data_IF_360970953608
#
_entry.id   IF_360970953608
#
_cell.length_a   1.000
_cell.length_b   1.000
_cell.length_c   1.000
_cell.angle_alpha   90.00
_cell.angle_beta   90.00
_cell.angle_gamma   90.00
#
_symmetry.space_group_name_H-M   'P 1'
#
loop_
_entity.id
_entity.type
_entity.pdbx_description
1 polymer ?
#
# COMPACT_ATOMS: atom_id res chain seq x y z
N UNK A 1 16.58 69.58 38.83
CA UNK A 1 15.56 69.46 37.61
C UNK A 1 16.23 67.87 37.28
N UNK A 2 14.80 66.85 36.92
CA UNK A 2 14.88 65.72 36.50
C UNK A 2 13.52 65.76 35.58
N UNK A 3 14.00 65.89 34.34
CA UNK A 3 13.30 66.08 33.04
C UNK A 3 13.97 64.87 32.29
N UNK A 4 12.69 63.82 32.14
CA UNK A 4 12.75 62.21 31.35
C UNK A 4 12.93 61.27 32.16
N UNK A 5 11.53 60.79 32.40
CA UNK A 5 11.69 59.64 32.69
C UNK A 5 10.72 58.74 31.33
N UNK A 6 11.69 58.16 30.76
CA UNK A 6 10.82 57.60 29.53
C UNK A 6 10.20 56.25 30.04
N UNK A 7 8.94 56.51 29.96
CA UNK A 7 7.82 55.43 30.16
C UNK A 7 8.12 54.10 29.12
N UNK A 8 8.45 53.18 29.89
CA UNK A 8 9.22 51.69 29.19
C UNK A 8 7.80 50.93 29.03
N UNK A 9 7.06 51.27 27.64
CA UNK A 9 5.90 50.80 27.04
C UNK A 9 6.54 49.63 26.80
N UNK A 10 6.12 48.37 27.83
CA UNK A 10 6.40 46.63 27.26
C UNK A 10 5.30 46.53 25.75
N UNK A 11 6.14 46.53 24.88
CA UNK A 11 5.40 45.86 24.18
C UNK A 11 4.87 44.04 24.42
N UNK A 12 3.76 44.24 24.18
CA UNK A 12 3.32 42.67 24.03
C UNK A 12 3.70 42.07 23.15
N UNK A 13 4.56 41.07 23.14
CA UNK A 13 4.99 40.15 21.93
C UNK A 13 3.86 39.67 21.29
N UNK A 14 3.26 39.95 20.32
CA UNK A 14 2.43 39.20 19.79
C UNK A 14 2.57 37.37 20.36
N UNK A 15 1.60 36.85 20.65
CA UNK A 15 1.06 35.63 21.12
C UNK A 15 1.77 34.89 20.02
N UNK A 16 2.72 34.14 20.22
CA UNK A 16 2.96 32.96 19.04
C UNK A 16 2.22 32.07 18.71
N UNK A 17 1.24 31.77 17.55
CA UNK A 17 0.38 31.01 17.78
C UNK A 17 0.69 30.04 17.59
N UNK A 18 1.06 29.47 18.75
CA UNK A 18 1.64 27.60 18.41
C UNK A 18 0.88 26.88 16.88
N UNK A 19 1.45 27.01 16.13
CA UNK A 19 1.59 26.56 15.09
C UNK A 19 0.64 24.56 15.88
N UNK A 20 -0.28 24.21 15.50
CA UNK A 20 -0.36 22.95 16.00
C UNK A 20 -0.11 21.91 15.49
N UNK A 21 0.79 20.84 16.39
CA UNK A 21 1.83 20.08 15.70
C UNK A 21 0.95 18.77 14.96
N UNK A 22 1.66 18.65 14.11
CA UNK A 22 1.10 17.83 12.88
C UNK A 22 0.23 18.30 11.41
N UNK A 23 0.23 19.45 11.41
CA UNK A 23 -0.10 20.04 9.93
C UNK A 23 0.89 20.23 8.94
N UNK A 24 1.95 19.99 9.02
CA UNK A 24 3.23 19.88 8.30
C UNK A 24 4.05 18.98 7.90
N UNK A 25 4.06 18.17 6.87
CA UNK A 25 4.96 16.88 6.45
C UNK A 25 6.07 17.93 5.51
N UNK A 26 7.73 16.77 6.21
CA UNK A 26 8.41 16.91 4.90
C UNK A 26 8.44 16.04 4.06
N UNK A 27 8.79 16.31 2.30
CA UNK A 27 8.80 15.26 1.79
C UNK A 27 9.98 14.48 1.58
N UNK A 28 9.69 13.24 1.65
CA UNK A 28 11.46 12.39 1.70
C UNK A 28 12.29 12.47 0.53
N UNK A 29 11.73 13.15 -0.80
CA UNK A 29 11.88 13.04 -1.73
C UNK A 29 12.90 14.30 -2.20
N UNK A 30 12.18 15.58 -1.94
CA UNK A 30 12.53 16.85 -2.46
C UNK A 30 12.96 17.24 -1.06
N UNK A 31 12.62 17.08 0.05
CA UNK A 31 12.75 17.97 1.33
C UNK A 31 11.57 19.24 1.66
N UNK A 32 10.92 19.38 0.71
CA UNK A 32 10.04 20.51 0.95
C UNK A 32 8.64 20.24 1.82
N UNK A 33 8.70 21.38 2.54
CA UNK A 33 7.56 21.71 3.46
C UNK A 33 6.09 21.54 3.10
N UNK A 34 5.46 20.29 2.98
CA UNK A 34 4.15 20.12 2.85
C UNK A 34 3.10 20.55 3.75
N UNK A 35 1.98 21.40 3.51
CA UNK A 35 0.59 21.31 4.41
C UNK A 35 -0.41 20.14 4.26
N UNK A 36 -0.20 19.90 4.92
CA UNK A 36 -1.00 18.16 5.32
C UNK A 36 -2.71 18.08 4.53
N UNK A 37 -3.00 18.99 4.68
CA UNK A 37 -4.58 19.07 4.05
C UNK A 37 -4.52 19.48 2.54
N UNK A 38 -3.70 20.18 1.90
CA UNK A 38 -3.09 20.43 0.69
C UNK A 38 -2.71 18.52 0.24
N UNK A 39 -2.02 18.21 0.68
CA UNK A 39 -0.96 16.59 0.43
C UNK A 39 -1.99 15.80 0.42
N UNK A 40 -3.56 15.69 1.16
CA UNK A 40 -4.45 15.11 1.23
C UNK A 40 -5.33 15.03 0.11
N UNK A 41 -6.01 16.19 0.04
CA UNK A 41 -6.34 17.08 -1.07
C UNK A 41 -5.90 16.22 -2.61
N UNK A 42 -4.81 16.82 -2.54
CA UNK A 42 -3.69 15.66 -3.78
C UNK A 42 -3.33 14.01 -3.71
N UNK A 43 -4.35 13.50 -2.94
CA UNK A 43 -3.79 12.10 -2.95
C UNK A 43 -3.09 11.33 -2.00
N UNK A 44 -2.31 12.26 -1.25
CA UNK A 44 -0.91 12.23 -0.85
C UNK A 44 0.49 12.09 -2.01
N UNK A 45 0.01 13.09 -2.84
CA UNK A 45 0.95 13.28 -4.20
C UNK A 45 1.67 14.41 -3.89
N UNK A 46 2.75 14.61 -3.54
CA UNK A 46 4.03 15.67 -3.52
C UNK A 46 3.75 16.64 -4.88
N UNK A 47 3.02 17.97 -4.54
CA UNK A 47 2.85 18.83 -5.63
C UNK A 47 4.34 19.71 -6.15
N UNK A 48 5.57 19.44 -5.43
CA UNK A 48 6.62 19.49 -6.36
C UNK A 48 7.44 18.92 -6.84
N UNK A 49 7.26 17.59 -6.69
CA UNK A 49 8.25 16.11 -7.06
C UNK A 49 7.75 15.10 -7.33
N UNK A 50 5.95 15.11 -7.09
CA UNK A 50 5.21 13.74 -7.50
C UNK A 50 5.73 12.58 -6.78
N UNK A 51 6.18 12.84 -5.90
CA UNK A 51 6.21 11.71 -5.29
C UNK A 51 4.86 11.17 -3.99
N UNK A 52 4.78 10.01 -4.40
CA UNK A 52 3.93 9.07 -4.00
C UNK A 52 4.01 8.90 -2.43
N UNK A 53 3.01 9.43 -1.54
CA UNK A 53 3.39 9.01 -0.28
C UNK A 53 2.72 7.68 0.69
N UNK A 54 3.48 7.01 1.01
CA UNK A 54 2.67 6.02 1.69
C UNK A 54 0.90 5.89 2.13
N UNK A 55 -0.03 5.78 2.18
CA UNK A 55 -1.36 5.89 2.12
C UNK A 55 -1.70 5.19 3.14
N UNK A 56 -3.35 5.22 3.57
CA UNK A 56 -4.06 3.77 4.44
C UNK A 56 -4.84 3.52 2.92
N UNK A 57 -4.97 2.12 3.69
CA UNK A 57 -6.04 1.34 2.51
C UNK A 57 -7.44 2.42 2.09
N UNK A 58 -8.05 3.11 3.02
CA UNK A 58 -9.10 3.85 2.69
C UNK A 58 -9.06 4.76 1.27
N UNK A 59 -7.38 5.46 1.04
CA UNK A 59 -7.37 6.44 0.77
C UNK A 59 -7.59 5.67 -1.38
N UNK A 60 -7.50 4.27 -1.64
CA UNK A 60 -7.51 3.44 -2.42
C UNK A 60 -8.56 2.80 -2.71
N UNK A 61 -9.96 2.91 -1.07
CA UNK A 61 -11.18 2.52 -1.01
C UNK A 61 -12.24 3.96 -2.59
N UNK A 62 -11.49 5.25 -1.50
CA UNK A 62 -12.00 6.25 -1.45
C UNK A 62 -11.94 6.75 -3.57
N UNK A 63 -10.76 6.07 -3.68
CA UNK A 63 -10.25 6.48 -4.63
C UNK A 63 -10.71 5.93 -6.36
N UNK A 64 -10.50 4.22 -5.96
CA UNK A 64 -10.88 3.46 -7.24
C UNK A 64 -12.34 3.43 -7.04
N UNK A 65 -13.26 2.68 -5.99
CA UNK A 65 -14.79 2.53 -5.97
C UNK A 65 -15.56 3.09 -6.04
N UNK A 66 -16.56 3.63 -6.35
CA UNK A 66 -17.77 4.06 -6.90
C UNK A 66 -18.55 4.39 -5.10
N UNK A 67 -18.66 5.89 -5.03
CA UNK A 67 -19.68 5.99 -4.31
C UNK A 67 -20.81 5.00 -3.29
N UNK A 68 -20.75 4.46 -2.26
CA UNK A 68 -22.00 3.62 -1.82
C UNK A 68 -21.57 2.78 -2.67
N UNK A 69 -20.93 2.04 -3.06
CA UNK A 69 -20.70 0.85 -3.96
C UNK A 69 -20.26 -0.79 -3.45
N UNK A 70 -19.26 0.26 -2.30
CA UNK A 70 -18.57 -1.23 -1.61
C UNK A 70 -18.77 -2.03 -0.57
N UNK A 71 -18.65 -2.54 -0.79
CA UNK A 71 -18.76 -4.04 0.69
C UNK A 71 -18.15 -4.52 1.06
N UNK A 72 -17.20 -4.55 2.28
CA UNK A 72 -16.22 -4.60 2.82
C UNK A 72 -16.49 -6.40 3.42
N UNK A 73 -15.79 -7.25 2.10
CA UNK A 73 -15.91 -8.99 2.75
C UNK A 73 -15.22 -9.20 3.56
N UNK A 74 -15.20 -10.76 4.23
CA UNK A 74 -13.94 -11.13 5.13
C UNK A 74 -13.78 -10.21 6.48
N UNK A 75 -14.42 -9.62 7.35
CA UNK A 75 -14.03 -8.83 8.33
C UNK A 75 -14.03 -9.62 9.65
N UNK A 76 -14.12 -10.99 9.26
CA UNK A 76 -14.17 -12.39 10.78
C UNK A 76 -12.78 -12.81 10.35
N UNK A 77 -11.67 -12.44 9.53
CA UNK A 77 -10.39 -12.73 9.10
C UNK A 77 -9.63 -12.28 10.32
N UNK A 78 -8.09 -13.01 11.06
CA UNK A 78 -7.60 -12.09 11.95
C UNK A 78 -6.42 -12.74 12.21
N UNK A 79 -5.16 -12.35 12.32
CA UNK A 79 -4.38 -12.99 12.63
C UNK A 79 -4.19 -13.23 13.79
N UNK A 80 -3.63 -14.53 14.15
CA UNK A 80 -3.42 -15.40 15.58
C UNK A 80 -2.13 -16.00 15.48
N UNK A 81 -1.22 -15.79 16.51
CA UNK A 81 0.20 -16.39 17.29
C UNK A 81 -0.54 -17.92 17.53
N UNK A 82 -0.30 -19.09 16.26
CA UNK A 82 -0.07 -20.41 16.24
C UNK A 82 1.16 -20.75 16.70
N UNK A 83 2.54 -20.17 16.26
CA UNK A 83 3.82 -20.98 16.48
C UNK A 83 4.24 -20.73 17.87
N UNK A 84 3.72 -19.65 18.66
CA UNK A 84 3.79 -18.90 20.04
C UNK A 84 5.62 -17.90 19.42
N UNK A 85 5.39 -17.37 18.34
CA UNK A 85 6.84 -17.25 17.83
C UNK A 85 7.36 -15.57 18.97
N UNK A 86 8.57 -15.75 19.20
CA UNK A 86 9.13 -14.93 19.95
C UNK A 86 10.71 -14.64 19.18
N UNK A 87 10.55 -13.29 19.00
CA UNK A 87 12.31 -12.74 18.95
C UNK A 87 12.55 -11.69 20.13
N UNK A 88 13.16 -10.53 19.34
CA UNK A 88 12.89 -9.40 20.41
C UNK A 88 11.26 -9.38 20.64
N UNK A 89 10.56 -8.93 19.76
CA UNK A 89 9.26 -8.87 20.66
C UNK A 89 7.96 -10.14 20.52
N UNK A 90 7.70 -10.69 21.28
CA UNK A 90 6.42 -11.80 21.12
C UNK A 90 5.67 -11.17 20.03
N UNK A 91 5.18 -12.01 19.34
CA UNK A 91 4.51 -12.03 17.75
C UNK A 91 2.70 -11.46 17.90
N UNK A 92 2.16 -11.92 19.31
CA UNK A 92 0.86 -11.64 19.73
C UNK A 92 1.21 -9.64 20.61
N UNK A 93 1.80 -9.35 20.82
CA UNK A 93 2.57 -8.08 20.93
C UNK A 93 2.55 -6.88 20.25
N UNK A 94 3.36 -7.85 18.89
CA UNK A 94 2.93 -6.90 17.69
C UNK A 94 1.48 -6.81 17.12
N UNK A 95 0.71 -8.39 17.27
CA UNK A 95 -0.75 -7.71 16.25
C UNK A 95 -1.43 -7.29 17.42
N UNK A 96 -1.02 -6.99 18.29
CA UNK A 96 -2.05 -6.12 19.42
C UNK A 96 -1.67 -4.58 18.93
N UNK A 97 -0.39 -4.40 19.03
CA UNK A 97 0.46 -3.06 18.39
C UNK A 97 -0.40 -2.53 17.35
N UNK A 98 -0.19 -3.72 16.47
CA UNK A 98 -0.48 -2.93 14.88
C UNK A 98 -1.98 -2.86 15.04
N UNK A 99 -3.02 -3.82 15.70
CA UNK A 99 -4.50 -3.62 15.58
C UNK A 99 -4.50 -2.22 16.30
N UNK A 100 -4.21 -1.54 17.41
CA UNK A 100 -4.52 -0.90 17.67
C UNK A 100 -4.26 0.37 16.90
N UNK A 101 -2.60 0.59 16.23
CA UNK A 101 -2.35 1.22 15.18
C UNK A 101 -3.18 1.87 14.35
N UNK A 102 -3.95 0.80 14.13
CA UNK A 102 -4.32 0.65 12.75
C UNK A 102 -6.02 0.55 12.52
N UNK A 103 -6.13 0.19 13.30
CA UNK A 103 -7.74 -0.62 13.75
C UNK A 103 -8.34 -1.56 12.96
N UNK A 104 -7.17 -2.21 12.29
CA UNK A 104 -7.27 -3.42 11.18
C UNK A 104 -6.89 -5.22 11.91
N UNK A 105 -7.37 -5.73 11.48
CA UNK A 105 -7.15 -7.13 12.08
C UNK A 105 -5.95 -7.72 10.93
N UNK A 106 -5.98 -7.12 9.93
CA UNK A 106 -4.60 -7.75 9.14
C UNK A 106 -4.73 -6.79 8.54
N UNK A 107 -3.62 -6.98 7.62
CA UNK A 107 -2.57 -6.27 6.44
C UNK A 107 -3.28 -6.16 5.14
N UNK A 108 -4.48 -6.90 4.97
CA UNK A 108 -5.42 -6.44 4.23
C UNK A 108 -6.81 -6.25 4.33
N UNK A 109 -7.66 -5.35 3.74
CA UNK A 109 -8.94 -5.38 3.41
C UNK A 109 -9.51 -5.85 1.96
N UNK A 110 -10.93 -6.55 1.75
CA UNK A 110 -11.01 -6.99 0.41
C UNK A 110 -12.82 -6.36 0.33
N UNK A 111 -12.66 -5.96 -0.79
CA UNK A 111 -13.84 -5.39 -1.25
C UNK A 111 -14.91 -5.94 -2.53
N UNK A 112 -15.97 -5.95 -2.36
CA UNK A 112 -16.68 -6.17 -3.97
C UNK A 112 -17.36 -4.60 -3.68
N UNK A 113 -17.06 -4.07 -4.51
CA UNK A 113 -18.01 -2.56 -5.71
C UNK A 113 -17.75 -2.52 -7.05
N UNK A 114 -18.17 -1.39 -7.53
CA UNK A 114 -17.73 -0.64 -8.54
C UNK A 114 -16.75 0.21 -9.23
N UNK A 115 -15.99 0.07 -10.21
CA UNK A 115 -15.43 1.06 -10.58
C UNK A 115 -16.44 1.49 -12.04
N UNK A 116 -16.44 3.13 -12.35
CA UNK A 116 -17.32 3.31 -13.48
C UNK A 116 -18.34 2.45 -13.54
N UNK A 117 -18.93 1.85 -12.95
CA UNK A 117 -20.27 1.01 -13.08
C UNK A 117 -19.97 -0.10 -12.87
N UNK A 118 -18.67 -0.97 -13.39
CA UNK A 118 -18.24 -2.06 -13.40
C UNK A 118 -17.74 -2.67 -12.57
N UNK A 119 -18.80 -4.24 -11.87
CA UNK A 119 -18.21 -4.62 -11.17
C UNK A 119 -16.72 -5.46 -10.71
N UNK A 120 -16.55 -4.99 -9.29
CA UNK A 120 -15.16 -5.86 -9.13
C UNK A 120 -14.87 -6.06 -8.26
N UNK A 121 -13.74 -7.28 -8.05
CA UNK A 121 -13.33 -7.29 -6.72
C UNK A 121 -12.27 -6.71 -5.85
N UNK A 122 -11.82 -5.93 -5.15
CA UNK A 122 -10.68 -5.33 -4.92
C UNK A 122 -10.23 -5.33 -3.26
N UNK A 123 -8.97 -6.29 -3.57
CA UNK A 123 -7.90 -6.43 -2.68
C UNK A 123 -7.35 -5.11 -2.51
N UNK A 124 -7.15 -4.48 -1.10
CA UNK A 124 -6.33 -3.42 -0.74
C UNK A 124 -5.13 -4.10 0.81
N UNK A 125 -3.73 -3.94 0.46
CA UNK A 125 -2.75 -4.15 1.30
C UNK A 125 -2.27 -2.74 2.31
N UNK A 126 -2.04 -3.16 3.61
CA UNK A 126 -2.19 -2.27 4.59
C UNK A 126 -0.55 -2.10 5.36
N UNK A 127 0.39 -1.44 4.49
CA UNK A 127 1.60 -1.56 4.90
C UNK A 127 2.27 -1.07 6.58
N UNK A 128 0.91 -0.11 7.25
CA UNK A 128 1.05 -0.51 8.27
C UNK A 128 0.71 -1.29 9.62
N UNK A 129 0.45 -2.21 8.99
CA UNK A 129 -0.30 -3.32 9.94
C UNK A 129 1.07 -4.56 9.55
N UNK A 130 2.27 -4.33 10.26
CA UNK A 130 3.09 -5.19 10.43
C UNK A 130 4.45 -5.01 8.94
N UNK A 131 4.61 -3.85 8.55
CA UNK A 131 4.85 -4.00 7.04
C UNK A 131 4.36 -4.48 5.87
N UNK A 132 2.85 -4.65 6.29
CA UNK A 132 2.31 -4.88 4.59
C UNK A 132 2.62 -6.33 4.93
N UNK A 133 2.93 -7.22 5.68
CA UNK A 133 3.13 -8.44 5.46
C UNK A 133 2.48 -9.78 5.43
N UNK A 134 3.00 -10.73 4.47
CA UNK A 134 1.94 -11.51 3.81
C UNK A 134 2.03 -12.90 4.69
N UNK A 135 0.97 -13.00 5.71
CA UNK A 135 0.80 -13.98 6.55
C UNK A 135 -0.59 -15.05 6.25
N UNK A 136 -0.68 -15.73 7.27
CA UNK A 136 -1.96 -16.65 6.62
C UNK A 136 -3.23 -16.24 6.45
N UNK A 137 -3.40 -14.31 7.30
CA UNK A 137 -4.60 -14.19 6.73
C UNK A 137 -4.92 -13.06 5.43
N UNK A 138 -3.86 -12.68 5.37
CA UNK A 138 -3.63 -12.21 4.05
C UNK A 138 -3.61 -12.96 3.07
N UNK A 139 -3.24 -14.22 2.83
CA UNK A 139 -3.08 -15.49 1.65
C UNK A 139 -4.22 -15.82 1.70
N UNK A 140 -5.19 -16.10 3.28
CA UNK A 140 -6.31 -16.68 2.43
C UNK A 140 -7.31 -15.77 2.41
N UNK A 141 -7.51 -14.25 2.65
CA UNK A 141 -8.09 -13.04 1.65
C UNK A 141 -7.89 -13.05 0.69
N UNK A 142 -6.55 -12.94 0.13
CA UNK A 142 -6.60 -12.96 -1.34
C UNK A 142 -7.25 -14.28 -2.20
N UNK A 143 -7.45 -15.38 -1.54
CA UNK A 143 -7.74 -16.83 -2.22
C UNK A 143 -8.96 -16.29 -2.33
N UNK A 144 -9.75 -16.06 -1.41
CA UNK A 144 -11.19 -15.98 -1.30
C UNK A 144 -11.70 -14.56 -1.87
N UNK A 145 -10.97 -13.60 -2.08
CA UNK A 145 -11.40 -12.71 -3.09
C UNK A 145 -11.49 -13.59 -4.73
N UNK A 146 -10.17 -13.76 -5.21
CA UNK A 146 -10.03 -14.66 -6.46
C UNK A 146 -10.98 -15.71 -6.40
N UNK A 147 -11.76 -16.69 -5.34
CA UNK A 147 -12.64 -17.05 -5.61
C UNK A 147 -14.07 -16.58 -6.06
N UNK A 148 -14.49 -15.74 -5.23
CA UNK A 148 -15.29 -14.31 -5.42
C UNK A 148 -15.12 -13.66 -6.87
N UNK A 149 -14.37 -13.31 -7.17
CA UNK A 149 -14.24 -13.02 -8.75
C UNK A 149 -14.49 -14.20 -9.47
N UNK A 150 -14.16 -15.70 -9.65
CA UNK A 150 -14.14 -16.77 -10.65
C UNK A 150 -16.01 -16.50 -10.42
N UNK A 151 -16.73 -16.89 -8.92
CA UNK A 151 -17.70 -17.07 -9.05
C UNK A 151 -18.66 -16.24 -9.66
N UNK A 152 -18.34 -14.86 -9.37
CA UNK A 152 -19.10 -13.70 -10.28
C UNK A 152 -19.07 -13.24 -11.30
N UNK A 153 -17.80 -13.40 -12.00
CA UNK A 153 -16.81 -13.15 -13.03
C UNK A 153 -17.05 -12.22 -13.37
N UNK A 154 -16.25 -11.32 -12.24
CA UNK A 154 -15.51 -10.00 -12.36
C UNK A 154 -14.59 -10.04 -12.17
N UNK A 155 -13.95 -8.45 -12.86
CA UNK A 155 -12.25 -8.65 -12.64
C UNK A 155 -11.80 -8.91 -11.18
N UNK A 156 -10.37 -9.20 -10.71
CA UNK A 156 -9.94 -8.84 -9.73
C UNK A 156 -8.65 -8.15 -9.61
N UNK A 157 -9.29 -6.74 -8.74
CA UNK A 157 -7.83 -6.00 -8.50
C UNK A 157 -7.40 -5.85 -7.07
N UNK A 158 -6.10 -6.06 -6.71
CA UNK A 158 -5.03 -5.96 -5.80
C UNK A 158 -3.84 -4.71 -6.02
N UNK A 159 -4.31 -3.98 -4.42
CA UNK A 159 -3.45 -2.99 -4.52
C UNK A 159 -2.37 -3.38 -3.11
N UNK A 160 -1.21 -3.41 -3.55
CA UNK A 160 0.62 -4.37 -3.27
C UNK A 160 1.06 -3.36 -2.26
N UNK A 161 0.91 -3.45 -1.33
CA UNK A 161 1.85 -2.95 0.02
C UNK A 161 2.44 -3.84 0.71
N UNK A 162 3.52 -4.14 0.55
CA UNK A 162 4.25 -4.85 1.31
C UNK A 162 5.60 -4.93 1.19
N UNK A 163 6.05 -5.35 2.59
CA UNK A 163 7.81 -5.98 2.75
C UNK A 163 7.65 -7.33 2.63
N UNK A 164 7.47 -8.19 2.69
CA UNK A 164 7.43 -9.75 2.17
C UNK A 164 6.36 -10.43 2.79
N UNK A 165 6.62 -11.69 3.02
CA UNK A 165 6.38 -13.01 4.04
C UNK A 165 6.52 -12.29 5.04
N UNK A 166 5.25 -13.12 5.99
CA UNK A 166 5.34 -12.46 7.79
C UNK A 166 6.61 -13.56 8.29
N UNK A 167 7.59 -13.09 8.89
CA UNK A 167 8.29 -13.97 9.42
C UNK A 167 8.29 -14.69 10.76
N UNK A 168 7.13 -14.13 11.56
CA UNK A 168 6.56 -14.68 12.81
C UNK A 168 5.52 -15.80 12.30
N UNK A 169 5.31 -16.06 10.82
CA UNK A 169 4.73 -17.58 11.08
C UNK A 169 5.15 -18.36 9.98
N UNK A 170 6.44 -18.45 9.73
CA UNK A 170 7.40 -19.22 9.61
C UNK A 170 6.89 -19.57 8.20
N UNK A 171 7.39 -21.09 7.82
CA UNK A 171 6.88 -21.23 6.76
C UNK A 171 5.33 -21.39 5.99
N UNK A 172 4.70 -21.21 7.25
CA UNK A 172 2.82 -21.14 6.66
C UNK A 172 2.93 -19.93 5.88
N UNK A 173 3.50 -18.71 6.21
CA UNK A 173 3.54 -17.19 5.28
C UNK A 173 4.38 -17.90 4.05
N UNK A 174 5.03 -18.70 4.43
CA UNK A 174 6.01 -19.01 2.63
C UNK A 174 4.68 -19.74 1.86
N UNK A 175 3.87 -20.71 2.83
CA UNK A 175 2.93 -21.54 1.70
C UNK A 175 2.08 -20.27 0.88
N UNK A 176 1.37 -19.14 1.42
CA UNK A 176 0.54 -18.26 1.04
C UNK A 176 0.74 -18.20 -0.36
N UNK A 177 2.13 -18.21 -1.12
CA UNK A 177 2.51 -18.10 -2.03
C UNK A 177 1.73 -19.12 -3.11
N UNK A 178 2.38 -20.17 -2.51
CA UNK A 178 1.35 -21.46 -3.18
C UNK A 178 -0.17 -21.53 -3.95
N UNK A 179 -0.77 -21.38 -2.47
CA UNK A 179 -1.92 -21.00 -2.54
C UNK A 179 -2.83 -19.61 -3.15
N UNK A 180 -1.72 -18.31 -3.30
CA UNK A 180 -2.50 -17.67 -4.23
C UNK A 180 -2.58 -17.42 -5.75
N UNK A 181 -0.90 -18.17 -5.89
CA UNK A 181 -0.69 -18.50 -7.02
C UNK A 181 -1.35 -19.38 -8.12
N UNK A 182 -1.61 -20.88 -6.94
CA UNK A 182 -2.83 -21.77 -7.64
C UNK A 182 -3.85 -21.08 -8.02
N UNK A 183 -4.53 -20.12 -7.16
CA UNK A 183 -6.24 -19.29 -7.00
C UNK A 183 -6.08 -18.79 -8.58
N UNK A 184 -4.93 -17.77 -8.91
CA UNK A 184 -4.84 -16.98 -10.13
C UNK A 184 -4.76 -17.85 -10.76
N UNK A 185 -4.10 -18.89 -11.17
CA UNK A 185 -4.06 -20.06 -12.19
C UNK A 185 -4.91 -20.24 -12.78
N UNK A 186 -6.25 -20.65 -11.25
CA UNK A 186 -7.54 -21.11 -11.39
C UNK A 186 -8.69 -19.99 -12.24
N UNK A 187 -8.04 -18.94 -11.82
CA UNK A 187 -9.02 -17.44 -12.21
C UNK A 187 -8.59 -17.12 -13.96
N UNK A 188 -7.47 -17.48 -14.29
CA UNK A 188 -6.58 -17.57 -15.63
C UNK A 188 -7.42 -18.54 -16.51
N UNK A 189 -7.33 -19.48 -15.98
CA UNK A 189 -8.07 -20.83 -17.03
C UNK A 189 -9.63 -20.65 -16.74
N UNK A 190 -10.43 -19.47 -16.04
CA UNK A 190 -11.82 -19.07 -16.35
C UNK A 190 -11.90 -17.86 -16.64
N UNK A 191 -11.27 -17.62 -17.80
CA UNK A 191 -10.71 -16.34 -18.16
C UNK A 191 -11.01 -14.96 -17.47
N UNK A 192 -10.34 -15.32 -15.96
CA UNK A 192 -11.01 -13.71 -15.25
C UNK A 192 -9.33 -12.80 -15.18
N UNK A 193 -9.84 -11.49 -15.30
CA UNK A 193 -8.91 -10.49 -15.32
C UNK A 193 -8.32 -10.05 -13.92
N UNK A 194 -7.02 -10.48 -13.81
CA UNK A 194 -6.09 -9.56 -12.64
C UNK A 194 -5.00 -8.55 -13.26
N UNK A 195 -5.79 -7.35 -12.20
CA UNK A 195 -4.87 -6.54 -11.95
C UNK A 195 -4.12 -6.03 -10.74
N UNK A 196 -3.05 -6.57 -10.81
CA UNK A 196 -2.03 -5.87 -9.55
C UNK A 196 -1.30 -4.34 -9.95
N UNK A 197 -1.50 -3.45 -8.56
CA UNK A 197 -1.16 -2.30 -8.35
C UNK A 197 -0.12 -2.28 -7.30
N UNK A 198 1.19 -1.71 -8.05
CA UNK A 198 2.38 -2.19 -7.60
C UNK A 198 2.47 -0.55 -6.80
N UNK A 199 2.26 -0.68 -5.33
CA UNK A 199 2.52 0.61 -4.57
C UNK A 199 4.34 0.54 -3.48
N UNK A 200 4.65 1.79 -3.17
CA UNK A 200 5.71 1.51 -2.69
C UNK A 200 6.01 1.17 -0.61
N UNK A 201 6.38 0.01 -0.34
CA UNK A 201 7.64 -0.99 -1.52
C UNK A 201 6.17 -2.22 -1.89
N UNK A 202 6.45 -2.85 -2.50
CA UNK A 202 6.31 -4.32 -2.70
C UNK A 202 7.18 -5.39 -2.74
N UNK A 203 7.32 -5.62 -2.06
CA UNK A 203 9.12 -6.76 -2.01
C UNK A 203 8.83 -8.38 -1.92
N UNK A 204 9.63 -8.95 -2.15
CA UNK A 204 9.65 -10.38 -1.17
C UNK A 204 8.29 -11.40 -1.82
N UNK A 205 8.38 -11.91 -1.10
CA UNK A 205 7.03 -13.05 -1.06
C UNK A 205 5.86 -12.56 -2.30
N UNK A 206 5.54 -11.39 -1.79
CA UNK A 206 4.84 -10.56 -2.79
C UNK A 206 4.87 -9.70 -3.89
N UNK A 207 5.73 -9.85 -4.25
CA UNK A 207 6.13 -9.89 -5.86
C UNK A 207 6.97 -11.29 -6.20
N UNK A 208 6.99 -11.93 -5.04
CA UNK A 208 7.67 -13.38 -6.16
C UNK A 208 6.09 -14.20 -5.83
N UNK A 209 4.54 -13.51 -5.93
CA UNK A 209 3.45 -14.51 -6.27
C UNK A 209 2.55 -13.12 -6.63
N UNK A 210 1.99 -13.22 -6.22
CA UNK A 210 0.61 -12.23 -6.73
C UNK A 210 0.96 -10.80 -7.17
N UNK A 211 1.97 -10.32 -6.72
CA UNK A 211 2.52 -9.34 -7.30
C UNK A 211 2.81 -9.00 -8.69
N UNK A 212 3.48 -10.10 -8.93
CA UNK A 212 4.14 -10.40 -10.65
C UNK A 212 3.07 -11.71 -11.70
N UNK A 213 2.39 -11.44 -11.14
CA UNK A 213 0.99 -12.88 -11.57
C UNK A 213 0.09 -11.81 -12.42
N UNK A 214 -0.25 -10.56 -12.65
CA UNK A 214 -0.88 -9.82 -13.42
C UNK A 214 -1.24 -9.88 -14.91
N UNK A 215 -2.08 -9.94 -15.35
CA UNK A 215 -2.50 -9.88 -17.02
C UNK A 215 -2.63 -8.66 -17.42
N UNK A 216 -2.39 -7.54 -16.21
CA UNK A 216 -1.81 -5.96 -16.62
C UNK A 216 -1.05 -5.56 -15.37
N UNK A 217 0.22 -5.32 -15.11
CA UNK A 217 0.72 -5.04 -13.86
C UNK A 217 0.68 -3.42 -13.85
N UNK A 218 0.38 -2.87 -13.08
CA UNK A 218 0.65 -1.36 -12.93
C UNK A 218 1.29 -1.31 -11.84
N UNK A 219 1.75 -0.17 -11.76
CA UNK A 219 2.78 0.44 -10.62
C UNK A 219 2.34 2.02 -10.34
N UNK A 220 2.97 2.40 -9.39
CA UNK A 220 2.84 4.02 -8.82
C UNK A 220 4.14 4.53 -8.75
N UNK A 221 4.56 6.16 -9.56
CA UNK A 221 5.83 6.09 -9.71
C UNK A 221 6.47 6.27 -8.62
N UNK A 222 7.81 6.01 -8.83
CA UNK A 222 8.53 5.57 -7.65
C UNK A 222 8.78 4.61 -7.15
N UNK A 223 7.65 4.02 -7.15
CA UNK A 223 7.85 2.06 -6.01
C UNK A 223 8.80 1.59 -5.97
N UNK A 224 8.69 1.23 -4.84
CA UNK A 224 10.28 0.57 -4.50
C UNK A 224 9.30 -1.02 -5.19
N UNK A 225 10.13 -1.71 -5.75
CA UNK A 225 9.18 -2.62 -6.37
C UNK A 225 10.76 -4.48 -6.59
N UNK A 226 10.65 -5.35 -5.58
CA UNK A 226 11.68 -6.54 -5.62
C UNK A 226 11.25 -7.64 -4.82
N UNK A 227 12.28 -8.42 -5.03
CA UNK A 227 12.70 -9.39 -4.41
C UNK A 227 13.42 -8.93 -3.12
N UNK A 228 14.18 -8.84 -3.09
CA UNK A 228 15.15 -8.68 -2.40
C UNK A 228 15.29 -7.13 -1.82
N UNK A 229 14.54 -6.17 -0.45
CA UNK A 229 15.03 -5.14 -0.74
C UNK A 229 16.48 -4.17 -0.26
N UNK A 230 16.63 -3.27 -1.00
CA UNK A 230 18.19 -2.87 -0.64
C UNK A 230 19.15 -3.33 0.04
N UNK A 231 18.47 -2.89 1.14
CA UNK A 231 18.82 -3.31 2.35
C UNK A 231 19.67 -4.73 2.72
N UNK A 232 18.72 -5.46 2.47
CA UNK A 232 18.99 -7.31 2.00
C UNK A 232 20.37 -7.41 1.34
N UNK A 233 19.92 -6.57 0.02
CA UNK A 233 21.03 -6.84 -0.77
C UNK A 233 22.32 -6.25 -0.53
N UNK A 234 22.45 -5.05 0.10
CA UNK A 234 23.75 -4.32 0.80
C UNK A 234 24.46 -5.00 1.55
N UNK A 235 23.83 -6.10 2.64
CA UNK A 235 23.83 -6.66 3.98
C UNK A 235 24.69 -8.15 3.31
N UNK A 236 24.05 -8.92 2.04
CA UNK A 236 24.32 -9.80 1.76
C UNK A 236 26.03 -9.50 0.36
N UNK A 237 25.72 -8.43 -0.17
CA UNK A 237 26.66 -8.04 -1.27
C UNK A 237 27.91 -7.33 -0.72
N UNK A 238 27.73 -6.40 -0.06
CA UNK A 238 28.51 -5.27 0.41
C UNK A 238 28.40 -4.44 -0.62
N UNK A 239 27.85 -4.02 -1.23
CA UNK A 239 27.51 -3.26 -2.35
C UNK A 239 26.13 -2.17 -2.21
N UNK A 240 26.10 -0.65 -2.47
CA UNK A 240 24.83 -0.35 -3.35
C UNK A 240 24.22 -0.05 -4.20
N UNK A 241 23.12 -0.42 -4.42
CA UNK A 241 22.09 -0.46 -5.11
C UNK A 241 22.66 0.69 -6.69
N UNK A 242 22.40 0.41 -7.98
CA UNK A 242 22.54 1.71 -8.56
C UNK A 242 21.43 2.58 -8.72
N UNK A 243 21.34 3.82 -8.89
CA UNK A 243 20.77 4.64 -8.51
C UNK A 243 19.38 4.54 -9.15
N UNK A 244 18.06 4.35 -8.92
CA UNK A 244 16.59 4.07 -9.52
C UNK A 244 16.49 2.41 -9.84
N UNK A 245 17.38 1.68 -9.19
CA UNK A 245 17.31 0.45 -9.42
C UNK A 245 15.91 -0.05 -8.10
N UNK A 246 15.05 -1.30 -8.94
CA UNK A 246 13.86 -1.67 -8.51
C UNK A 246 12.76 -0.57 -8.15
N UNK A 247 13.52 0.37 -8.78
CA UNK A 247 11.85 1.62 -9.12
C UNK A 247 11.00 1.03 -9.99
N UNK A 248 9.79 1.81 -10.03
CA UNK A 248 8.86 1.56 -11.26
C UNK A 248 9.47 1.70 -12.65
N UNK A 249 10.32 3.19 -12.54
CA UNK A 249 10.82 3.56 -13.88
C UNK A 249 11.83 2.21 -14.48
N UNK A 250 12.69 1.55 -13.76
CA UNK A 250 13.55 0.52 -13.82
C UNK A 250 12.76 -0.70 -14.78
N UNK A 251 11.64 -0.48 -13.51
CA UNK A 251 11.17 -2.45 -13.69
C UNK A 251 10.21 -1.96 -15.11
N UNK A 252 9.80 -0.70 -15.53
CA UNK A 252 9.22 -0.45 -16.62
C UNK A 252 10.00 -0.42 -17.80
N UNK A 253 10.94 -0.36 -18.27
CA UNK A 253 12.39 0.00 -18.70
C UNK A 253 12.41 -1.55 -19.00
N UNK A 254 12.59 -2.33 -18.25
CA UNK A 254 12.90 -3.97 -18.30
C UNK A 254 11.97 -4.87 -18.83
N UNK A 255 11.01 -4.43 -18.88
CA UNK A 255 9.91 -5.00 -19.29
C UNK A 255 9.07 -5.95 -18.00
N UNK A 256 9.65 -5.71 -16.95
CA UNK A 256 8.39 -6.20 -15.54
C UNK A 256 6.99 -5.47 -15.00
N UNK A 257 6.90 -4.82 -15.75
CA UNK A 257 5.50 -4.03 -15.68
C UNK A 257 4.95 -3.58 -16.87
N UNK A 258 3.74 -3.35 -16.75
CA UNK A 258 3.36 -2.92 -18.25
C UNK A 258 2.84 -1.41 -18.54
N UNK A 259 2.68 -0.96 -17.08
CA UNK A 259 2.28 0.38 -16.89
C UNK A 259 2.33 1.07 -15.40
N UNK A 260 3.02 2.47 -15.73
CA UNK A 260 3.72 4.09 -14.36
C UNK A 260 2.11 4.19 -14.34
N UNK A 261 1.39 4.40 -13.59
CA UNK A 261 0.35 5.31 -13.29
C UNK A 261 0.23 6.10 -12.14
N UNK A 262 0.16 7.62 -12.34
CA UNK A 262 -0.53 8.24 -11.09
C UNK A 262 -1.82 7.88 -10.02
N UNK A 263 -1.85 8.26 -8.73
CA UNK A 263 -3.11 8.33 -7.97
C UNK A 263 -4.42 8.84 -9.13
N UNK A 264 -4.01 10.26 -9.56
CA UNK A 264 -4.99 10.84 -10.33
C UNK A 264 -5.21 10.21 -11.26
N UNK A 265 -4.91 9.13 -12.46
CA UNK A 265 -5.26 8.95 -13.40
C UNK A 265 -5.80 7.14 -13.21
N UNK A 266 -5.56 6.72 -11.92
CA UNK A 266 -5.37 4.83 -11.81
C UNK A 266 -7.33 4.96 -12.08
N UNK A 267 -7.86 5.43 -11.18
CA UNK A 267 -9.71 5.20 -11.69
C UNK A 267 -9.62 4.79 -13.07
N UNK A 268 -9.33 5.86 -13.70
CA UNK A 268 -9.90 5.85 -15.75
C UNK A 268 -9.12 4.55 -15.98
N UNK A 269 -7.55 4.90 -15.86
CA UNK A 269 -7.43 4.14 -16.23
C UNK A 269 -7.22 2.26 -16.11
N UNK A 270 -7.53 2.22 -14.68
CA UNK A 270 -8.52 0.51 -14.48
C UNK A 270 -9.81 0.74 -15.72
N UNK A 271 -10.52 1.63 -15.50
CA UNK A 271 -12.33 1.48 -15.71
C UNK A 271 -11.48 0.88 -17.73
N UNK A 272 -10.49 1.85 -18.20
CA UNK A 272 -10.23 2.00 -19.67
C UNK A 272 -9.66 0.23 -19.83
N UNK A 273 -8.89 -0.41 -18.74
CA UNK A 273 -8.24 -1.79 -19.04
C UNK A 273 -9.44 -2.87 -19.17
N UNK A 274 -10.22 -2.49 -17.99
CA UNK A 274 -11.52 -3.30 -17.86
C UNK A 274 -12.20 -3.25 -18.98
N UNK A 275 -12.61 -2.66 -19.64
CA UNK A 275 -13.36 -2.23 -20.81
C UNK A 275 -13.21 -2.71 -22.07
N UNK A 276 -11.88 -2.72 -21.99
CA UNK A 276 -10.86 -3.34 -23.32
C UNK A 276 -10.60 -4.89 -22.78
N UNK A 277 -10.75 -5.38 -21.83
CA UNK A 277 -10.24 -6.78 -21.40
C UNK A 277 -11.25 -7.74 -20.89
N UNK A 278 -12.44 -7.23 -20.28
CA UNK A 278 -13.78 -8.01 -20.09
C UNK A 278 -14.81 -7.88 -21.63
#
# INVERSE_FOLDING_TARGET
>A
MSWFKRKDKKFKDPEKKSIPDGLWDKCPSCDEILYRPELEKNLSVCHHCEHHFRVAPQVYVDLLLDKSSETHLYQNLESKDFLKFKAVKKYTDQIVTAKTKTGEKDAIKVYDGKINGESVVLGIMNFRFIGGSMGSVVGEAVSRAIQKAIKDKVPFLLVCASGGARMQEGAISLMQLAKTSTQLAKFAKNGGLYIPILTDPTTGGVTASYGKLGDVILAEPGALIGFAGPRVIKQTIGQDLPKGFQRSEFLLEKGFIDHIVSRSEMKEKISTLISLLT
#
